data_IF_215634221950
#
_entry.id   IF_215634221950
#
_cell.length_a   1.000
_cell.length_b   1.000
_cell.length_c   1.000
_cell.angle_alpha   90.00
_cell.angle_beta   90.00
_cell.angle_gamma   90.00
#
_symmetry.space_group_name_H-M   'P 1'
#
loop_
_entity.id
_entity.type
_entity.pdbx_description
1 polymer ?
#
# COMPACT_ATOMS: atom_id res chain seq x y z
N UNK A 1 3.73 19.98 -6.94
CA UNK A 1 2.81 19.00 -6.05
C UNK A 1 2.34 17.37 -6.24
N UNK A 2 1.31 17.45 -7.64
CA UNK A 2 0.77 16.56 -8.00
C UNK A 2 1.68 14.96 -8.35
N UNK A 3 2.65 15.53 -9.51
CA UNK A 3 3.97 14.74 -9.80
C UNK A 3 4.42 14.58 -8.36
N UNK A 4 4.40 15.30 -7.64
CA UNK A 4 5.17 14.20 -6.19
C UNK A 4 4.43 13.54 -5.05
N UNK A 5 3.46 13.76 -5.20
CA UNK A 5 2.53 12.87 -4.66
C UNK A 5 1.84 11.60 -5.32
N UNK A 6 1.88 11.71 -6.57
CA UNK A 6 1.70 10.71 -7.36
C UNK A 6 3.05 9.77 -7.40
N UNK A 7 3.85 10.23 -7.38
CA UNK A 7 5.49 9.69 -7.01
C UNK A 7 5.18 8.58 -5.74
N UNK A 8 5.19 9.46 -5.02
CA UNK A 8 5.06 9.27 -3.53
C UNK A 8 4.03 7.96 -3.50
N UNK A 9 2.66 7.64 -3.71
CA UNK A 9 1.54 6.87 -3.83
C UNK A 9 2.13 5.33 -4.87
N UNK A 10 3.14 5.82 -6.15
CA UNK A 10 4.10 4.85 -6.97
C UNK A 10 4.85 4.30 -5.62
N UNK A 11 5.61 4.85 -5.36
CA UNK A 11 6.52 4.26 -4.19
C UNK A 11 6.15 3.19 -2.89
N UNK A 12 4.93 3.79 -2.70
CA UNK A 12 4.16 2.52 -1.84
C UNK A 12 3.77 1.44 -2.28
N UNK A 13 3.04 1.43 -3.45
CA UNK A 13 2.00 0.74 -4.17
C UNK A 13 3.37 -0.32 -4.27
N UNK A 14 4.44 0.22 -5.35
CA UNK A 14 5.83 -0.79 -5.47
C UNK A 14 6.07 -1.63 -4.41
N UNK A 15 6.32 -1.00 -3.30
CA UNK A 15 6.97 -1.64 -1.87
C UNK A 15 5.89 -2.44 -1.05
N UNK A 16 4.34 -2.51 -1.63
CA UNK A 16 3.41 -3.68 -0.99
C UNK A 16 3.54 -4.76 -1.80
N UNK A 17 3.71 -4.39 -3.37
CA UNK A 17 3.97 -5.56 -4.33
C UNK A 17 5.72 -6.35 -3.96
N UNK A 18 6.40 -5.84 -3.45
CA UNK A 18 7.98 -6.09 -3.35
C UNK A 18 7.65 -7.19 -1.56
N UNK A 19 7.56 -6.42 -1.19
CA UNK A 19 6.81 -7.11 0.36
C UNK A 19 5.92 -8.73 0.30
N UNK A 20 4.91 -8.33 -0.65
CA UNK A 20 4.17 -9.45 -0.81
C UNK A 20 4.76 -10.53 -1.58
N UNK A 21 5.79 -10.38 -2.82
CA UNK A 21 6.74 -11.21 -3.53
C UNK A 21 7.65 -11.80 -2.60
N UNK A 22 8.28 -10.71 -1.56
CA UNK A 22 9.31 -11.41 -0.56
C UNK A 22 8.70 -12.55 0.26
N UNK A 23 7.61 -12.36 0.98
CA UNK A 23 6.86 -13.14 1.91
C UNK A 23 6.05 -14.40 1.09
N UNK A 24 5.19 -13.81 0.40
CA UNK A 24 4.29 -15.07 -0.44
C UNK A 24 5.11 -15.48 -1.18
N UNK A 25 6.18 -15.08 -2.47
CA UNK A 25 6.74 -16.25 -3.71
C UNK A 25 8.08 -16.58 -3.00
N UNK A 26 9.02 -15.65 -3.12
CA UNK A 26 10.36 -16.42 -1.84
C UNK A 26 10.63 -17.13 -0.52
N UNK A 27 9.11 -16.66 0.24
CA UNK A 27 9.08 -17.17 1.22
C UNK A 27 9.95 -17.18 2.43
N UNK A 28 10.65 -15.19 2.11
CA UNK A 28 11.55 -14.98 2.94
C UNK A 28 11.00 -14.41 4.36
N UNK A 29 11.09 -15.03 5.26
CA UNK A 29 9.82 -14.77 6.22
C UNK A 29 11.00 -14.22 7.45
N UNK A 30 12.48 -14.53 7.75
CA UNK A 30 13.12 -14.75 8.48
C UNK A 30 13.52 -13.17 9.26
N UNK A 31 13.32 -12.28 8.57
CA UNK A 31 13.74 -11.20 8.70
C UNK A 31 12.48 -10.06 9.16
N UNK A 32 11.48 -10.82 9.48
CA UNK A 32 10.33 -10.50 10.18
C UNK A 32 9.94 -10.90 11.61
N UNK A 33 9.83 -10.15 12.68
CA UNK A 33 9.50 -10.63 14.05
C UNK A 33 7.70 -11.14 13.94
N UNK A 34 7.26 -12.22 13.89
CA UNK A 34 5.97 -12.50 13.71
C UNK A 34 5.64 -12.97 14.81
N UNK A 35 4.29 -12.90 15.14
CA UNK A 35 2.90 -13.79 16.10
C UNK A 35 3.13 -12.61 17.45
N UNK A 36 2.51 -13.15 18.89
CA UNK A 36 2.22 -12.29 19.66
C UNK A 36 3.12 -11.86 20.68
N UNK A 37 4.59 -12.30 20.33
CA UNK A 37 5.38 -11.87 21.16
C UNK A 37 6.49 -10.81 20.77
N UNK A 38 5.43 -10.42 19.99
CA UNK A 38 6.12 -8.65 19.73
C UNK A 38 5.23 -7.57 19.80
N UNK A 39 5.69 -6.67 20.76
CA UNK A 39 5.51 -5.38 21.31
C UNK A 39 5.48 -4.45 20.28
N UNK A 40 5.97 -4.95 18.80
CA UNK A 40 5.98 -4.33 17.65
C UNK A 40 4.69 -3.70 17.07
N UNK A 41 4.06 -3.09 16.60
CA UNK A 41 2.89 -2.24 16.31
C UNK A 41 3.02 -2.47 14.83
N UNK A 42 3.85 -2.76 14.21
CA UNK A 42 4.26 -3.00 12.61
C UNK A 42 3.93 -4.41 12.35
N UNK A 43 3.92 -5.29 12.49
CA UNK A 43 3.76 -7.16 12.53
C UNK A 43 2.32 -7.84 12.90
N UNK A 44 2.29 -8.02 11.56
CA UNK A 44 0.96 -9.33 11.79
C UNK A 44 1.38 -10.86 12.41
N UNK A 45 0.53 -11.47 12.89
CA UNK A 45 0.55 -12.56 13.77
C UNK A 45 0.56 -13.64 12.82
N UNK A 46 0.84 -13.08 11.14
CA UNK A 46 1.27 -14.83 10.30
C UNK A 46 2.14 -13.56 9.21
N UNK A 47 2.99 -14.38 8.32
CA UNK A 47 3.33 -14.08 7.37
C UNK A 47 2.53 -14.12 6.36
N UNK A 48 1.55 -15.08 6.55
CA UNK A 48 0.46 -14.83 5.48
C UNK A 48 -0.46 -14.29 5.87
N UNK A 49 -1.06 -13.73 6.57
CA UNK A 49 -1.64 -12.53 6.68
C UNK A 49 -1.23 -11.26 6.26
N UNK A 50 -0.01 -11.21 6.41
CA UNK A 50 1.13 -10.06 6.16
C UNK A 50 0.45 -9.84 4.55
N UNK A 51 1.41 -10.73 3.80
CA UNK A 51 1.51 -11.06 2.36
C UNK A 51 0.34 -10.82 1.52
N UNK A 52 -1.65 -10.97 2.81
CA UNK A 52 -2.50 -11.05 1.65
C UNK A 52 -2.91 -9.79 2.07
N UNK A 53 -2.45 -8.74 2.87
CA UNK A 53 -2.98 -7.28 3.25
C UNK A 53 -2.20 -6.69 2.11
N UNK A 54 -0.72 -6.58 2.20
CA UNK A 54 0.42 -6.33 1.25
C UNK A 54 -0.33 -6.15 -0.24
N UNK A 55 -0.78 -7.23 -0.78
CA UNK A 55 -1.30 -7.87 -2.06
C UNK A 55 -2.20 -7.06 -2.37
N UNK A 56 -3.25 -6.64 -1.15
CA UNK A 56 -4.89 -6.00 -1.54
C UNK A 56 -4.98 -4.83 -1.39
N UNK A 57 -3.92 -4.06 -0.79
CA UNK A 57 -2.97 -3.12 -0.60
C UNK A 57 -2.28 -2.43 -1.92
N UNK A 58 -1.75 -2.92 -2.67
CA UNK A 58 -0.62 -2.98 -3.67
C UNK A 58 -1.79 -3.17 -4.53
N UNK A 59 -2.74 -3.59 -5.24
CA UNK A 59 -3.88 -3.75 -5.55
C UNK A 59 -4.71 -2.39 -5.64
N UNK A 60 -5.17 -1.99 -4.06
CA UNK A 60 -6.28 -0.80 -4.14
C UNK A 60 -5.55 0.30 -4.91
N UNK A 61 -4.23 0.73 -4.40
CA UNK A 61 -3.42 1.70 -5.06
C UNK A 61 -3.32 1.87 -6.16
N UNK A 62 -2.90 0.40 -6.90
CA UNK A 62 -2.56 0.38 -8.29
C UNK A 62 -3.91 1.11 -9.20
N UNK A 63 -4.77 0.62 -8.53
CA UNK A 63 -6.86 1.01 -9.45
C UNK A 63 -7.12 2.51 -8.96
N UNK A 64 -6.23 2.68 -7.76
CA UNK A 64 -6.68 4.29 -7.60
C UNK A 64 -5.68 5.51 -8.61
N UNK A 65 -3.69 4.83 -8.59
CA UNK A 65 -3.10 5.34 -9.43
C UNK A 65 -2.98 4.61 -10.84
N UNK A 66 -4.28 4.16 -11.34
CA UNK A 66 -4.60 3.72 -12.72
C UNK A 66 -5.54 5.00 -13.54
N UNK A 67 -6.68 5.37 -12.25
CA UNK A 67 -7.54 6.05 -12.44
C UNK A 67 -6.77 7.43 -12.84
N UNK A 68 -5.90 8.10 -11.13
CA UNK A 68 -4.95 9.07 -11.69
C UNK A 68 -4.69 9.23 -12.91
N UNK A 69 -3.76 8.52 -13.46
CA UNK A 69 -2.72 8.38 -14.72
C UNK A 69 -3.70 8.89 -15.65
N UNK A 70 -4.92 8.47 -15.93
CA UNK A 70 -6.06 8.59 -16.88
C UNK A 70 -6.86 10.17 -16.56
N UNK A 71 -6.61 10.67 -15.17
CA UNK A 71 -7.36 12.01 -15.22
C UNK A 71 -6.17 12.67 -14.82
N UNK A 72 -5.06 13.06 -15.18
CA UNK A 72 -3.37 13.29 -15.44
C UNK A 72 -3.76 13.65 -17.22
N UNK A 73 -3.80 12.64 -17.71
CA UNK A 73 -3.85 12.67 -19.35
C UNK A 73 -5.29 13.62 -20.13
N UNK A 74 -6.14 13.75 -19.53
CA UNK A 74 -6.80 14.25 -19.44
C UNK A 74 -6.63 16.17 -18.98
N UNK A 75 -6.36 16.21 -18.10
CA UNK A 75 -5.88 17.47 -17.16
C UNK A 75 -7.17 18.17 -16.67
N UNK A 76 -7.86 17.31 -15.93
CA UNK A 76 -9.38 17.30 -14.91
C UNK A 76 -8.51 17.75 -14.20
N UNK A 77 -8.48 18.85 -13.46
CA UNK A 77 -7.96 19.17 -12.18
C UNK A 77 -8.82 18.72 -10.68
N UNK A 78 -10.07 19.19 -11.16
CA UNK A 78 -10.61 18.30 -10.17
C UNK A 78 -10.84 17.04 -9.60
N UNK A 79 -11.13 16.53 -10.86
CA UNK A 79 -10.44 14.71 -10.67
C UNK A 79 -9.38 14.38 -9.87
N UNK A 80 -8.30 15.20 -10.42
CA UNK A 80 -6.79 15.14 -9.95
C UNK A 80 -6.91 15.18 -8.41
N UNK A 81 -7.63 16.16 -8.26
CA UNK A 81 -7.44 16.32 -6.73
C UNK A 81 -8.59 15.33 -5.99
N UNK A 82 -9.74 14.80 -6.05
CA UNK A 82 -10.28 14.04 -5.97
C UNK A 82 -9.59 12.57 -5.97
N UNK A 83 -9.02 12.17 -6.76
CA UNK A 83 -7.92 11.15 -7.04
C UNK A 83 -7.45 10.89 -5.81
N UNK A 84 -6.48 11.63 -5.81
CA UNK A 84 -5.09 12.17 -4.71
C UNK A 84 -5.98 11.86 -3.47
N UNK A 85 -7.00 12.25 -3.03
CA UNK A 85 -7.95 12.48 -2.05
C UNK A 85 -7.92 10.99 -1.59
N UNK A 86 -8.35 10.29 -2.53
CA UNK A 86 -8.47 8.64 -2.58
C UNK A 86 -7.52 7.83 -2.41
N UNK A 87 -6.57 8.45 -2.61
CA UNK A 87 -4.88 7.67 -2.69
C UNK A 87 -4.81 8.05 -0.92
N UNK A 88 -4.72 9.42 -0.41
CA UNK A 88 -4.98 9.96 0.90
C UNK A 88 -5.53 8.92 2.09
N UNK A 89 -6.64 8.87 1.62
CA UNK A 89 -7.55 7.98 2.40
C UNK A 89 -7.34 6.46 2.44
N UNK A 90 -7.05 5.81 1.33
CA UNK A 90 -6.07 4.40 1.12
C UNK A 90 -4.60 4.61 1.95
N UNK A 91 -3.98 5.52 1.86
CA UNK A 91 -2.36 5.32 3.02
C UNK A 91 -3.41 5.59 4.18
N UNK A 92 -4.00 6.27 4.67
CA UNK A 92 -4.76 6.07 6.16
C UNK A 92 -5.32 4.68 6.44
N UNK A 93 -6.19 4.31 5.49
CA UNK A 93 -6.53 2.78 5.75
C UNK A 93 -5.14 2.04 6.19
N UNK A 94 -4.19 2.20 5.11
CA UNK A 94 -2.92 0.92 5.51
C UNK A 94 -2.35 1.27 7.06
N UNK A 95 -2.05 2.71 7.24
CA UNK A 95 -1.65 2.73 8.56
C UNK A 95 -2.32 2.30 9.79
N UNK A 96 -3.64 2.56 9.65
CA UNK A 96 -4.62 2.56 10.45
C UNK A 96 -4.81 0.38 10.67
N UNK A 97 -4.55 -0.02 9.80
CA UNK A 97 -4.92 -1.36 9.43
C UNK A 97 -3.24 -1.96 10.11
N UNK A 98 -2.04 -1.66 9.39
CA UNK A 98 -0.92 -1.90 10.26
C UNK A 98 -0.91 -2.33 12.04
N UNK A 99 -1.87 -1.56 12.43
CA UNK A 99 -2.01 -0.99 13.60
C UNK A 99 -3.26 -2.24 14.41
N UNK A 100 -3.86 -2.92 13.38
CA UNK A 100 -4.89 -3.61 13.98
C UNK A 100 -4.41 -5.04 13.51
N UNK A 101 -4.61 -5.89 15.00
CA UNK A 101 -3.68 -6.96 15.02
C UNK A 101 -4.51 -7.97 14.62
#
# INVERSE_FOLDING_TARGET
MTTLATAFFGLLTFMSFDEWWTVKIKKQTDNYPWGPINDNPWYYDTPNLYSSVMLTEGILFTIALTVLARQLLKKDKTKILYTLLVCFGLFIAMLVNGQIR
#
